data_IF_580996660925
#
_entry.id   IF_580996660925
#
_cell.length_a   1.000
_cell.length_b   1.000
_cell.length_c   1.000
_cell.angle_alpha   90.00
_cell.angle_beta   90.00
_cell.angle_gamma   90.00
#
_symmetry.space_group_name_H-M   'P 1'
#
loop_
_entity.id
_entity.type
_entity.pdbx_description
1 polymer ?
#
# COMPACT_ATOMS: atom_id res chain seq x y z
N UNK A 1 3.00 25.25 31.50
CA UNK A 1 4.41 25.45 32.16
C UNK A 1 5.46 25.07 30.64
N UNK A 2 5.92 26.15 30.32
CA UNK A 2 6.85 26.55 29.36
C UNK A 2 8.07 25.46 29.56
N UNK A 3 8.59 25.59 30.20
CA UNK A 3 9.86 23.76 30.54
C UNK A 3 9.19 22.78 30.69
N UNK A 4 8.32 22.40 31.00
CA UNK A 4 7.96 21.34 30.33
C UNK A 4 7.14 20.72 28.88
N UNK A 5 7.04 21.74 28.14
CA UNK A 5 6.65 21.77 26.77
C UNK A 5 8.25 21.81 25.88
N UNK A 6 9.19 22.46 26.01
CA UNK A 6 10.58 21.88 25.60
C UNK A 6 10.83 20.95 26.10
N UNK A 7 11.24 20.14 27.42
CA UNK A 7 11.43 18.79 27.95
C UNK A 7 10.45 17.88 27.01
N UNK A 8 9.49 18.19 26.71
CA UNK A 8 9.04 17.06 25.54
C UNK A 8 9.31 17.49 24.02
N UNK A 9 9.14 18.43 23.76
CA UNK A 9 9.77 18.70 22.61
C UNK A 9 11.35 18.04 22.17
N UNK A 10 12.33 18.01 23.31
CA UNK A 10 13.18 17.63 23.04
C UNK A 10 13.71 16.42 22.94
N UNK A 11 12.91 15.92 23.84
CA UNK A 11 12.41 14.62 23.55
C UNK A 11 12.33 13.99 22.66
N UNK A 12 10.96 14.17 21.86
CA UNK A 12 10.43 13.91 21.04
C UNK A 12 11.57 14.08 19.64
N UNK A 13 12.47 14.67 19.53
CA UNK A 13 12.97 15.05 18.54
C UNK A 13 14.06 14.05 18.42
N UNK A 14 14.51 13.71 19.91
CA UNK A 14 15.49 12.30 20.26
C UNK A 14 14.48 11.24 19.97
N UNK A 15 13.92 10.90 20.16
CA UNK A 15 12.93 10.14 19.85
C UNK A 15 12.69 9.63 18.85
N UNK A 16 12.62 10.71 17.66
CA UNK A 16 12.03 10.28 16.45
C UNK A 16 13.72 10.57 15.79
N UNK A 17 14.39 10.64 16.44
CA UNK A 17 15.93 10.73 15.29
C UNK A 17 16.05 9.06 15.68
N UNK A 18 16.68 8.80 16.84
CA UNK A 18 17.09 7.40 17.33
C UNK A 18 15.80 6.18 16.59
N UNK A 19 14.79 6.51 16.20
CA UNK A 19 13.62 5.42 15.35
C UNK A 19 14.15 5.45 14.57
N UNK A 20 14.36 6.61 13.72
CA UNK A 20 14.52 7.27 12.13
C UNK A 20 16.03 6.18 12.32
N UNK A 21 16.77 6.22 12.57
CA UNK A 21 17.81 5.38 13.04
C UNK A 21 18.21 4.13 12.95
N UNK A 22 17.41 3.69 14.17
CA UNK A 22 16.78 2.36 14.19
C UNK A 22 16.48 1.23 12.82
N UNK A 23 15.31 1.87 12.48
CA UNK A 23 14.65 1.88 10.99
C UNK A 23 15.84 1.71 9.83
N UNK A 24 16.96 2.70 9.37
CA UNK A 24 17.48 2.43 8.47
C UNK A 24 18.81 1.13 8.92
N UNK A 25 19.15 0.85 10.10
CA UNK A 25 19.77 0.17 10.36
C UNK A 25 19.28 -1.15 10.27
N UNK A 26 17.67 -1.81 10.97
CA UNK A 26 16.71 -3.04 10.22
C UNK A 26 16.78 -3.30 8.69
N UNK A 27 16.35 -1.73 8.30
CA UNK A 27 16.22 -2.17 6.47
C UNK A 27 18.10 -2.46 6.32
N UNK A 28 18.90 -1.98 6.62
CA UNK A 28 20.24 -2.20 6.17
C UNK A 28 20.71 -3.75 6.55
N UNK A 29 20.02 -4.28 7.25
CA UNK A 29 20.20 -5.65 7.85
C UNK A 29 19.67 -6.97 7.03
N UNK A 30 18.40 -6.23 6.59
CA UNK A 30 17.44 -7.09 5.55
C UNK A 30 17.89 -7.33 4.56
N UNK A 31 18.45 -6.48 3.69
CA UNK A 31 19.32 -6.05 2.70
C UNK A 31 20.18 -6.67 2.52
N UNK A 32 21.27 -7.20 3.85
CA UNK A 32 22.37 -7.64 3.32
C UNK A 32 22.24 -9.15 3.84
N UNK A 33 20.99 -9.35 3.67
CA UNK A 33 20.44 -10.77 4.24
C UNK A 33 19.38 -11.13 3.09
N UNK A 34 19.51 -10.28 2.45
CA UNK A 34 18.37 -10.49 1.35
C UNK A 34 16.93 -11.18 1.73
N UNK A 35 17.02 -10.34 2.49
CA UNK A 35 15.56 -11.18 3.43
C UNK A 35 14.54 -9.25 2.80
N UNK A 36 13.07 -10.21 2.77
CA UNK A 36 11.75 -9.39 2.54
C UNK A 36 10.52 -9.41 3.75
N UNK A 37 10.54 -8.78 4.25
CA UNK A 37 9.62 -8.80 4.86
C UNK A 37 7.86 -8.33 4.29
N UNK A 38 6.95 -9.05 4.82
CA UNK A 38 5.38 -8.68 4.85
C UNK A 38 5.13 -6.99 4.08
N UNK A 39 5.70 -6.49 4.92
CA UNK A 39 5.69 -4.97 4.39
C UNK A 39 6.54 -4.60 3.43
N UNK A 40 7.32 -5.15 3.29
CA UNK A 40 8.69 -5.09 2.11
C UNK A 40 8.04 -5.67 0.76
N UNK A 41 7.41 -6.29 1.07
CA UNK A 41 6.46 -7.13 -0.76
C UNK A 41 5.34 -6.26 -1.06
N UNK A 42 4.57 -5.86 -0.31
CA UNK A 42 3.65 -4.63 -0.61
C UNK A 42 4.06 -3.26 -0.99
N UNK A 43 5.11 -2.41 -0.08
CA UNK A 43 6.45 -1.76 -0.89
C UNK A 43 6.50 -1.58 -1.72
N UNK A 44 7.73 -2.78 -2.33
CA UNK A 44 8.58 -3.00 -3.62
C UNK A 44 7.34 -3.37 -4.61
N UNK A 45 6.17 -4.12 -4.85
CA UNK A 45 5.28 -3.99 -5.37
C UNK A 45 4.59 -2.76 -5.88
N UNK A 46 4.54 -1.67 -4.94
CA UNK A 46 4.01 -0.42 -5.27
C UNK A 46 5.19 0.26 -6.05
N UNK A 47 6.53 -0.05 -5.64
CA UNK A 47 7.65 0.73 -6.56
C UNK A 47 7.51 0.16 -7.59
N UNK A 48 7.73 -0.54 -7.82
CA UNK A 48 8.13 -1.25 -9.38
C UNK A 48 6.39 -0.91 -10.27
N UNK A 49 5.17 -1.08 -10.15
CA UNK A 49 4.42 -0.61 -10.41
C UNK A 49 4.24 0.94 -10.95
N UNK A 50 4.56 1.84 -10.05
CA UNK A 50 4.86 3.38 -10.02
C UNK A 50 5.84 3.62 -10.45
N UNK A 51 7.07 3.39 -10.47
CA UNK A 51 8.12 4.05 -10.86
C UNK A 51 9.29 3.40 -10.81
N UNK A 52 9.05 1.88 -11.83
CA UNK A 52 10.15 1.59 -12.18
C UNK A 52 10.29 1.39 -14.04
N UNK A 53 11.30 0.87 -14.67
CA UNK A 53 11.52 1.03 -15.71
C UNK A 53 11.11 -0.12 -16.40
N UNK A 54 10.43 -1.13 -15.30
CA UNK A 54 9.88 -2.40 -15.71
C UNK A 54 8.41 -1.99 -15.92
N UNK A 55 7.48 -1.04 -14.84
CA UNK A 55 6.41 -1.09 -14.57
C UNK A 55 5.36 -1.20 -15.97
N UNK A 56 5.69 -0.67 -17.23
CA UNK A 56 4.92 -0.93 -18.54
C UNK A 56 5.17 -2.77 -18.56
N UNK A 57 6.20 -3.32 -18.49
CA UNK A 57 6.35 -4.90 -18.78
C UNK A 57 5.43 -5.48 -17.58
N UNK A 58 5.63 -5.02 -16.69
CA UNK A 58 4.57 -5.92 -15.74
C UNK A 58 3.17 -5.53 -15.62
N UNK A 59 2.61 -4.37 -16.15
CA UNK A 59 1.58 -4.32 -15.98
C UNK A 59 1.02 -4.99 -17.70
N UNK A 60 1.94 -4.97 -18.55
CA UNK A 60 1.38 -5.55 -19.43
C UNK A 60 1.47 -7.12 -19.44
N UNK A 61 2.14 -7.55 -18.65
CA UNK A 61 2.42 -9.02 -17.96
C UNK A 61 1.07 -8.78 -17.33
N UNK A 62 0.10 -8.23 -16.54
CA UNK A 62 -1.11 -8.67 -15.58
C UNK A 62 -2.19 -8.75 -16.54
N UNK A 63 -2.32 -7.72 -17.22
CA UNK A 63 -3.70 -7.07 -18.46
C UNK A 63 -3.13 -8.57 -19.10
N UNK A 64 -2.45 -9.25 -19.66
CA UNK A 64 -2.43 -10.32 -20.72
C UNK A 64 -2.46 -11.37 -19.98
N UNK A 65 -2.25 -11.88 -18.39
CA UNK A 65 -2.71 -12.87 -17.34
C UNK A 65 -4.22 -12.54 -17.07
N UNK A 66 -4.94 -11.65 -16.81
CA UNK A 66 -5.72 -11.21 -16.04
C UNK A 66 -6.79 -10.52 -16.36
N UNK A 67 -8.40 -10.93 -17.05
CA UNK A 67 -8.99 -10.42 -17.31
C UNK A 67 -10.20 -9.71 -16.26
N UNK A 68 -10.14 -10.45 -15.38
CA UNK A 68 -11.28 -10.12 -14.30
C UNK A 68 -10.80 -10.31 -13.15
N UNK A 69 -10.98 -9.35 -12.27
CA UNK A 69 -10.21 -9.79 -10.72
C UNK A 69 -11.22 -9.17 -9.71
N UNK A 70 -11.45 -10.61 -8.79
CA UNK A 70 -12.61 -10.44 -8.19
C UNK A 70 -11.37 -10.21 -6.66
N UNK A 71 -12.21 -9.15 -5.95
CA UNK A 71 -11.27 -8.58 -4.80
C UNK A 71 -12.51 -9.21 -3.61
N UNK A 72 -12.39 -10.22 -2.76
CA UNK A 72 -13.05 -10.63 -2.04
C UNK A 72 -12.57 -9.85 -0.21
N UNK A 73 -13.17 -10.08 0.67
CA UNK A 73 -13.05 -9.22 1.55
C UNK A 73 -12.57 -7.89 2.24
N UNK A 74 -12.77 -7.11 1.18
CA UNK A 74 -12.30 -6.04 0.83
C UNK A 74 -11.95 -4.82 2.30
N UNK A 75 -12.81 -4.77 2.96
CA UNK A 75 -13.35 -4.17 4.28
C UNK A 75 -11.80 -4.32 5.25
N UNK A 76 -10.61 -5.57 4.64
CA UNK A 76 -9.58 -5.79 5.28
C UNK A 76 -8.23 -5.22 4.32
N UNK A 77 -8.67 -4.50 3.44
CA UNK A 77 -7.77 -4.08 2.63
C UNK A 77 -6.96 -2.55 3.35
N UNK A 78 -5.93 -2.80 2.87
CA UNK A 78 -5.06 -1.43 3.54
C UNK A 78 -4.88 -0.10 2.56
N UNK A 79 -4.54 0.82 2.70
CA UNK A 79 -4.60 1.83 1.33
C UNK A 79 -3.23 1.69 0.35
N UNK A 80 -2.07 0.63 0.89
CA UNK A 80 -0.87 0.58 0.13
C UNK A 80 -1.47 -0.43 -0.76
N UNK A 81 -2.06 -1.59 -0.43
CA UNK A 81 -2.49 -2.42 -1.28
C UNK A 81 -3.83 -2.00 -2.13
N UNK A 82 -5.03 -0.82 -1.90
CA UNK A 82 -5.60 -0.53 -2.67
C UNK A 82 -4.45 0.34 -3.93
N UNK A 83 -3.86 0.75 -3.61
CA UNK A 83 -2.80 2.26 -4.19
C UNK A 83 -2.28 1.23 -5.54
N UNK A 84 -1.47 -0.08 -5.23
CA UNK A 84 -0.97 -0.83 -6.32
C UNK A 84 -2.18 -1.13 -7.11
N UNK A 85 -3.37 -2.06 -7.00
CA UNK A 85 -4.11 -2.07 -7.75
C UNK A 85 -4.74 -1.16 -8.39
N UNK A 86 -4.79 0.06 -7.90
CA UNK A 86 -5.16 1.01 -8.77
C UNK A 86 -4.18 1.84 -9.77
N UNK A 87 -2.76 1.37 -9.97
CA UNK A 87 -2.25 1.58 -10.21
C UNK A 87 -2.02 1.09 -11.69
N UNK A 88 -2.05 -0.44 -10.92
CA UNK A 88 -2.55 -1.29 -12.33
C UNK A 88 -3.24 -1.09 -13.19
N UNK A 89 -4.78 -0.65 -12.74
CA UNK A 89 -5.88 -0.79 -13.21
C UNK A 89 -5.94 1.08 -14.26
N UNK A 90 -5.02 1.93 -14.08
CA UNK A 90 -5.18 3.35 -14.36
C UNK A 90 -4.49 3.01 -15.50
N UNK A 91 -3.33 2.03 -15.63
CA UNK A 91 -2.39 2.01 -17.08
C UNK A 91 -3.08 1.05 -17.59
N UNK A 92 -3.83 0.39 -17.38
CA UNK A 92 -4.45 -0.79 -18.23
C UNK A 92 -5.61 0.08 -19.14
N UNK A 93 -6.31 1.11 -18.53
CA UNK A 93 -7.51 1.79 -18.96
C UNK A 93 -6.34 2.83 -19.76
N UNK A 94 -5.05 2.95 -19.60
CA UNK A 94 -4.78 4.02 -20.82
C UNK A 94 -4.18 2.97 -22.29
N UNK A 95 -4.37 1.78 -22.14
CA UNK A 95 -4.33 1.07 -23.39
C UNK A 95 -5.63 0.51 -23.56
N UNK A 96 -6.56 0.60 -22.89
CA UNK A 96 -7.60 0.02 -23.37
C UNK A 96 -7.56 -1.68 -22.97
N UNK A 97 -6.89 -1.65 -22.01
CA UNK A 97 -6.88 -3.16 -21.60
C UNK A 97 -7.53 -3.95 -20.57
N UNK A 98 -8.07 -2.57 -19.81
CA UNK A 98 -8.89 -2.73 -18.48
C UNK A 98 -9.25 -3.79 -17.95
N UNK A 99 -8.99 -4.51 -16.79
CA UNK A 99 -9.76 -6.12 -16.45
C UNK A 99 -11.25 -5.42 -16.02
N UNK A 100 -12.03 -6.43 -15.74
CA UNK A 100 -13.64 -5.99 -15.01
C UNK A 100 -13.28 -6.35 -13.71
N UNK A 101 -13.56 -5.33 -12.78
CA UNK A 101 -13.21 -5.59 -11.29
C UNK A 101 -14.68 -5.59 -10.51
N UNK A 102 -14.56 -7.09 -9.88
CA UNK A 102 -15.67 -6.64 -8.75
C UNK A 102 -15.39 -7.14 -7.32
N UNK A 103 -15.91 -6.45 -6.50
CA UNK A 103 -15.13 -6.12 -5.17
C UNK A 103 -16.82 -6.95 -4.29
N UNK A 104 -16.06 -7.44 -3.40
CA UNK A 104 -16.88 -7.69 -2.43
C UNK A 104 -16.67 -7.86 -1.10
N UNK A 105 -17.48 -7.27 0.01
CA UNK A 105 -16.64 -6.90 1.27
C UNK A 105 -17.85 -6.33 2.47
N UNK A 106 -18.09 -6.21 2.99
CA UNK A 106 -18.86 -6.02 4.44
C UNK A 106 -18.39 -4.87 5.93
N UNK A 107 -18.15 -3.41 5.32
CA UNK A 107 -17.53 -2.64 6.19
C UNK A 107 -17.87 -2.65 7.90
N UNK A 108 -19.13 -3.27 8.19
CA UNK A 108 -19.41 -3.54 9.69
C UNK A 108 -18.51 -4.89 10.05
N UNK A 109 -18.23 -5.57 9.19
CA UNK A 109 -16.73 -7.02 9.48
C UNK A 109 -15.57 -6.18 9.90
N UNK A 110 -15.29 -4.95 9.18
CA UNK A 110 -13.79 -4.64 9.29
C UNK A 110 -13.11 -4.64 10.74
N UNK A 111 -12.76 -5.84 11.55
CA UNK A 111 -11.87 -5.79 12.53
C UNK A 111 -10.66 -6.03 12.08
N UNK A 112 -9.81 -5.45 11.29
CA UNK A 112 -8.78 -5.59 11.05
C UNK A 112 -7.74 -4.56 11.22
N UNK A 113 -8.15 -3.39 11.99
CA UNK A 113 -7.70 -2.38 11.76
C UNK A 113 -6.15 -2.20 12.56
N UNK A 114 -5.74 -2.70 13.56
CA UNK A 114 -4.11 -3.34 13.58
C UNK A 114 -3.57 -3.53 12.37
N UNK A 115 -3.83 -4.48 11.61
CA UNK A 115 -3.15 -4.14 10.57
C UNK A 115 -3.48 -3.34 9.51
N UNK A 116 -3.83 -1.58 10.07
CA UNK A 116 -3.65 -1.12 9.06
C UNK A 116 -5.24 -1.11 7.79
N UNK A 117 -5.70 -2.36 7.95
CA UNK A 117 -6.91 -1.76 7.18
C UNK A 117 -8.18 -1.07 7.30
N UNK A 118 -8.68 0.10 6.41
CA UNK A 118 -9.22 1.12 6.47
C UNK A 118 -10.13 0.99 5.96
N UNK A 119 -11.84 0.88 6.62
CA UNK A 119 -13.08 0.56 5.98
C UNK A 119 -13.39 2.22 5.05
N UNK A 120 -12.63 2.73 5.16
CA UNK A 120 -13.22 4.27 4.58
C UNK A 120 -12.57 3.60 3.22
N UNK A 121 -11.94 3.05 2.26
CA UNK A 121 -11.38 2.55 1.07
C UNK A 121 -12.97 2.01 0.28
N UNK A 122 -14.08 1.70 1.24
CA UNK A 122 -15.09 1.47 0.21
C UNK A 122 -15.80 2.70 -0.59
N UNK A 123 -15.34 3.51 0.28
CA UNK A 123 -16.14 5.07 -0.38
C UNK A 123 -15.36 5.49 -1.92
N UNK A 124 -13.73 5.24 -1.63
CA UNK A 124 -13.48 5.37 -2.50
C UNK A 124 -13.18 4.29 -4.06
N UNK A 125 -13.09 3.12 -3.50
CA UNK A 125 -14.01 2.38 -4.48
C UNK A 125 -14.77 1.86 -5.20
N UNK A 126 -16.07 2.31 -4.44
CA UNK A 126 -17.62 2.45 -4.94
C UNK A 126 -17.52 3.67 -6.24
N UNK A 127 -16.59 4.66 -5.70
CA UNK A 127 -16.52 6.27 -6.92
C UNK A 127 -15.75 5.32 -7.99
N UNK A 128 -14.41 4.80 -7.62
CA UNK A 128 -13.66 4.35 -8.85
C UNK A 128 -14.55 3.30 -9.82
N UNK A 129 -15.62 2.40 -8.67
CA UNK A 129 -16.18 1.41 -9.90
C UNK A 129 -17.55 2.24 -11.11
N UNK A 130 -17.67 3.35 -10.73
CA UNK A 130 -18.60 4.26 -11.02
C UNK A 130 -18.40 5.31 -12.48
N UNK A 131 -16.79 5.26 -12.41
CA UNK A 131 -16.17 5.49 -13.31
C UNK A 131 -15.75 5.31 -14.84
#
# INVERSE_FOLDING_TARGET
>A
DQLQAQQIYQFNVHALRCGAGLLDAYQTLKQRQQLLDFGDLEWRVCQLLDNSDCAEYLQYKLDSRYRHVLLDEFQDTNPLQWQILQAWFAASKAVDSEPTVFVVGDPKQSIYRFRRADARLFGVVREFLQQ
#
